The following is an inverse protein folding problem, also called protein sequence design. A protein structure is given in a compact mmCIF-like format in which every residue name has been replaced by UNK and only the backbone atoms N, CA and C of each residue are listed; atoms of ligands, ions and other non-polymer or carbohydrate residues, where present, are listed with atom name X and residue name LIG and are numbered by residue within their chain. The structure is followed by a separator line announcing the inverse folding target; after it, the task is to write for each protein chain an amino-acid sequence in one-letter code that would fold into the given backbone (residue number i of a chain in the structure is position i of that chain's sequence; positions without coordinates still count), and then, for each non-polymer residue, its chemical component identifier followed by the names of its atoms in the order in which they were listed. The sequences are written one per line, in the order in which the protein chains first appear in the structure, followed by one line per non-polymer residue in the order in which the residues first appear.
data_IF_434488533783
#
_entry.id   IF_434488533783
#
_cell.length_a   1.000
_cell.length_b   1.000
_cell.length_c   1.000
_cell.angle_alpha   90.00
_cell.angle_beta   90.00
_cell.angle_gamma   90.00
#
_symmetry.space_group_name_H-M   'P 1'
#
loop_
_entity.id
_entity.type
_entity.pdbx_description
1 polymer ?
#
# COMPACT_ATOMS: atom_id res chain seq x y z
N UNK A 1 4.48 15.64 -2.14
CA UNK A 1 4.20 16.55 -3.31
C UNK A 1 2.43 16.70 -3.18
N UNK A 2 2.13 16.96 -2.47
CA UNK A 2 0.44 16.84 -1.76
C UNK A 2 0.76 18.54 -1.34
N UNK A 3 -0.34 18.79 -1.75
CA UNK A 3 -0.14 20.73 -1.83
C UNK A 3 0.86 21.11 -2.44
N UNK A 4 0.81 21.14 -3.45
CA UNK A 4 1.40 22.98 -4.27
C UNK A 4 0.44 23.31 -4.88
N UNK A 5 -0.16 24.32 -4.12
CA UNK A 5 -0.55 25.87 -4.08
C UNK A 5 -1.29 26.10 -5.40
N UNK A 6 -2.80 25.83 -5.08
CA UNK A 6 -3.57 26.11 -6.46
C UNK A 6 -4.12 28.02 -6.13
N UNK A 7 -3.33 28.49 -5.83
CA UNK A 7 -3.29 30.09 -5.57
C UNK A 7 -3.71 30.91 -6.55
N UNK A 8 -5.67 30.72 -6.93
CA UNK A 8 -6.07 31.83 -7.47
C UNK A 8 -6.25 33.09 -6.68
N UNK A 9 -5.48 34.15 -7.71
CA UNK A 9 -5.80 35.58 -7.38
C UNK A 9 -6.73 36.12 -8.06
N UNK A 10 -7.75 36.24 -7.41
CA UNK A 10 -9.04 37.19 -8.38
C UNK A 10 -8.77 38.62 -8.99
N UNK A 11 -8.76 38.35 -10.22
CA UNK A 11 -8.51 39.83 -10.52
C UNK A 11 -9.51 41.01 -10.36
N UNK A 12 -9.52 41.84 -9.54
CA UNK A 12 -10.10 43.07 -9.19
C UNK A 12 -10.54 43.53 -10.88
N UNK A 13 -11.89 43.44 -10.48
CA UNK A 13 -12.87 44.69 -11.63
C UNK A 13 -14.08 44.90 -11.02
N UNK A 14 -13.43 46.30 -10.80
CA UNK A 14 -14.44 47.46 -10.22
C UNK A 14 -15.94 47.22 -11.17
N UNK A 15 -16.95 46.64 -10.15
CA UNK A 15 -18.08 48.38 -9.97
C UNK A 15 -19.31 48.58 -10.98
N UNK A 16 -20.59 48.14 -11.51
CA UNK A 16 -21.29 49.33 -9.79
C UNK A 16 -22.57 48.67 -9.36
N UNK A 17 -22.81 48.68 -8.02
CA UNK A 17 -23.92 49.65 -7.26
C UNK A 17 -25.47 49.53 -8.29
N UNK A 18 -25.99 48.47 -7.76
CA UNK A 18 -27.70 48.60 -7.32
C UNK A 18 -28.23 47.95 -6.00
N UNK A 19 -28.97 48.60 -5.29
CA UNK A 19 -29.69 48.68 -4.17
C UNK A 19 -30.79 47.49 -3.96
N UNK A 20 -30.85 46.50 -3.62
CA UNK A 20 -32.28 46.56 -2.60
C UNK A 20 -32.61 46.14 -1.54
N UNK A 21 -33.62 46.02 -0.82
CA UNK A 21 -33.72 45.79 0.94
C UNK A 21 -34.22 44.90 0.59
N UNK A 22 -33.54 44.01 1.57
CA UNK A 22 -34.61 42.60 2.13
C UNK A 22 -33.79 41.79 3.30
N UNK A 23 -35.28 42.57 4.56
CA UNK A 23 -35.26 41.94 5.87
C UNK A 23 -35.76 40.25 5.28
N UNK A 24 -34.93 39.98 6.71
CA UNK A 24 -35.60 38.74 7.92
C UNK A 24 -35.26 37.60 8.27
N UNK A 25 -35.14 37.24 9.34
CA UNK A 25 -35.56 35.88 9.94
C UNK A 25 -34.65 34.80 10.01
N UNK A 26 -33.80 35.30 11.44
CA UNK A 26 -33.21 33.76 12.14
C UNK A 26 -34.49 32.97 12.33
N UNK A 27 -34.61 31.72 12.31
CA UNK A 27 -35.18 30.68 12.49
C UNK A 27 -34.62 29.29 13.17
N UNK A 28 -33.83 29.10 14.35
CA UNK A 28 -33.18 28.33 14.98
C UNK A 28 -34.26 27.31 15.28
N UNK A 29 -34.08 25.99 15.08
CA UNK A 29 -35.33 25.02 15.42
C UNK A 29 -34.45 24.13 15.91
N UNK A 30 -34.78 23.98 16.87
CA UNK A 30 -34.18 22.48 17.70
C UNK A 30 -35.23 21.38 17.63
N UNK A 31 -34.25 20.03 17.70
CA UNK A 31 -34.79 18.76 17.21
C UNK A 31 -34.26 17.95 18.38
N UNK A 32 -35.37 18.28 19.73
CA UNK A 32 -35.32 17.12 20.19
C UNK A 32 -35.80 15.38 19.52
N UNK A 33 -34.77 14.45 19.71
CA UNK A 33 -35.82 13.43 19.38
C UNK A 33 -35.55 12.25 20.45
N UNK A 34 -36.13 12.31 21.53
CA UNK A 34 -35.54 10.99 22.76
C UNK A 34 -35.74 9.20 21.83
N UNK A 35 -34.76 8.41 21.97
CA UNK A 35 -35.24 7.48 21.06
C UNK A 35 -34.84 6.84 22.42
N UNK A 36 -36.10 6.20 22.64
CA UNK A 36 -36.03 4.40 23.81
C UNK A 36 -35.38 3.29 23.22
N UNK A 37 -34.64 3.33 24.15
CA UNK A 37 -33.62 1.78 23.82
C UNK A 37 -34.96 0.46 24.91
N UNK A 38 -35.48 -0.50 24.20
CA UNK A 38 -36.31 -1.73 24.70
C UNK A 38 -35.22 -2.83 24.61
N UNK A 39 -34.76 -3.25 25.79
CA UNK A 39 -34.02 -4.18 26.02
C UNK A 39 -34.56 -5.57 24.98
N UNK A 40 -33.47 -6.34 24.02
CA UNK A 40 -33.69 -7.55 24.01
C UNK A 40 -32.80 -8.27 24.72
N UNK A 41 -34.04 -9.65 25.05
CA UNK A 41 -33.00 -10.59 26.04
C UNK A 41 -32.36 -11.62 25.04
N UNK A 42 -30.86 -11.51 25.66
CA UNK A 42 -30.22 -12.51 24.81
C UNK A 42 -30.14 -14.39 24.96
N UNK A 43 -30.40 -15.06 24.67
CA UNK A 43 -30.83 -16.27 24.83
C UNK A 43 -29.18 -17.27 24.52
N UNK A 44 -28.75 -17.61 25.39
CA UNK A 44 -27.56 -18.16 25.43
C UNK A 44 -27.08 -19.81 24.85
N UNK A 45 -26.53 -20.01 23.69
CA UNK A 45 -26.90 -21.22 23.12
C UNK A 45 -24.89 -21.28 22.90
N UNK A 46 -24.66 -22.24 24.01
CA UNK A 46 -23.81 -22.67 24.02
C UNK A 46 -22.96 -23.61 22.84
N UNK A 47 -22.22 -22.79 21.77
CA UNK A 47 -21.47 -24.09 21.02
C UNK A 47 -19.83 -24.30 21.46
N UNK A 48 -19.68 -25.60 21.45
CA UNK A 48 -18.30 -25.58 22.09
C UNK A 48 -17.64 -25.65 21.03
N UNK A 49 -16.90 -24.62 20.96
CA UNK A 49 -15.63 -24.02 19.97
C UNK A 49 -14.52 -25.12 20.18
N UNK A 50 -13.98 -25.70 18.57
CA UNK A 50 -12.68 -26.09 18.91
C UNK A 50 -11.45 -25.80 19.12
N UNK A 51 -10.87 -25.98 19.94
CA UNK A 51 -9.86 -25.53 19.97
C UNK A 51 -8.79 -25.33 18.92
N UNK A 52 -8.11 -24.44 17.59
CA UNK A 52 -7.89 -24.09 17.19
C UNK A 52 -6.75 -23.96 17.32
N UNK A 53 -5.67 -24.74 18.01
CA UNK A 53 -3.65 -24.46 18.21
C UNK A 53 -3.62 -23.20 17.09
N UNK A 54 -3.36 -22.25 17.59
CA UNK A 54 -2.52 -21.30 17.00
C UNK A 54 -1.28 -21.41 16.94
N UNK A 55 -0.78 -21.85 15.69
CA UNK A 55 0.66 -22.18 15.09
C UNK A 55 1.23 -21.09 14.82
N UNK A 56 1.84 -20.40 16.17
CA UNK A 56 2.70 -19.30 15.76
C UNK A 56 3.89 -19.54 15.33
N UNK A 57 4.11 -19.57 13.84
CA UNK A 57 5.27 -20.14 13.22
C UNK A 57 6.13 -19.32 13.43
N UNK A 58 7.46 -19.49 13.73
CA UNK A 58 8.68 -18.67 13.88
C UNK A 58 8.80 -18.01 13.03
N UNK A 59 9.78 -16.65 12.98
CA UNK A 59 10.01 -15.74 12.23
C UNK A 59 11.20 -16.46 11.41
N UNK A 60 11.38 -16.21 10.30
CA UNK A 60 12.21 -16.18 9.15
C UNK A 60 13.67 -16.29 9.59
N UNK A 61 14.68 -17.07 9.93
CA UNK A 61 16.29 -16.90 10.48
C UNK A 61 17.06 -15.92 8.94
N UNK A 62 18.05 -15.34 9.37
CA UNK A 62 18.80 -14.45 8.45
C UNK A 62 19.43 -15.21 7.41
N UNK A 63 19.65 -16.70 7.72
CA UNK A 63 20.11 -17.71 6.56
C UNK A 63 19.22 -17.88 5.45
N UNK A 64 18.02 -18.50 6.21
CA UNK A 64 16.94 -18.58 5.50
C UNK A 64 16.05 -17.25 3.98
N UNK A 65 16.43 -16.01 4.47
CA UNK A 65 16.56 -14.99 3.70
C UNK A 65 17.47 -14.77 2.90
N UNK A 66 18.43 -14.72 3.54
CA UNK A 66 19.82 -15.31 2.27
C UNK A 66 19.90 -16.05 1.22
N UNK A 67 19.30 -17.12 1.33
CA UNK A 67 18.88 -18.36 0.63
C UNK A 67 17.86 -17.76 -0.36
N UNK A 68 16.84 -17.31 -0.15
CA UNK A 68 15.26 -16.10 -0.81
C UNK A 68 16.31 -15.67 -2.05
N UNK A 69 16.81 -14.62 -1.12
CA UNK A 69 17.24 -13.17 -1.38
C UNK A 69 18.13 -13.80 -2.97
N UNK A 70 18.55 -15.02 -3.04
CA UNK A 70 19.49 -15.52 -4.57
C UNK A 70 18.31 -15.69 -5.25
N UNK A 71 17.23 -16.34 -5.04
CA UNK A 71 16.63 -16.99 -6.01
C UNK A 71 15.73 -15.49 -6.52
N UNK A 72 15.45 -14.50 -5.99
CA UNK A 72 14.93 -13.38 -6.51
C UNK A 72 15.10 -12.84 -7.97
N UNK A 73 16.36 -13.12 -8.29
CA UNK A 73 16.79 -12.97 -9.93
C UNK A 73 16.05 -13.64 -10.40
N UNK A 74 16.33 -15.10 -10.51
CA UNK A 74 15.35 -16.28 -11.03
C UNK A 74 13.83 -15.76 -11.35
N UNK A 75 13.31 -15.51 -9.87
CA UNK A 75 11.63 -15.57 -10.02
C UNK A 75 11.59 -14.11 -10.43
N UNK A 76 11.86 -12.81 -10.84
CA UNK A 76 11.96 -11.68 -11.68
C UNK A 76 12.35 -12.48 -12.80
N UNK A 77 13.45 -13.10 -13.54
CA UNK A 77 13.43 -13.92 -14.56
C UNK A 77 12.51 -14.73 -14.82
N UNK A 78 11.76 -15.71 -14.32
CA UNK A 78 10.50 -16.32 -14.49
C UNK A 78 9.28 -15.50 -15.18
N UNK A 79 9.85 -14.01 -14.80
CA UNK A 79 8.30 -13.40 -15.05
C UNK A 79 7.64 -13.62 -14.04
N UNK A 80 7.97 -12.48 -13.12
CA UNK A 80 7.18 -12.08 -11.86
C UNK A 80 6.02 -11.42 -12.29
N UNK A 81 5.31 -11.88 -12.76
CA UNK A 81 3.92 -11.31 -13.98
C UNK A 81 2.68 -12.21 -13.69
N UNK A 82 1.93 -12.00 -13.60
CA UNK A 82 0.10 -12.64 -12.99
C UNK A 82 -0.01 -13.21 -13.96
N UNK A 83 0.02 -14.69 -14.10
CA UNK A 83 0.08 -15.72 -15.13
C UNK A 83 -1.78 -16.04 -15.13
N UNK A 84 -2.90 -15.34 -15.79
CA UNK A 84 -3.81 -15.77 -15.54
C UNK A 84 -4.31 -16.89 -15.82
N UNK A 85 -3.66 -18.22 -15.85
CA UNK A 85 -4.30 -19.11 -16.81
C UNK A 85 -4.75 -20.47 -16.00
N UNK A 86 -5.21 -20.36 -14.61
CA UNK A 86 -4.81 -21.20 -13.97
C UNK A 86 -6.02 -20.95 -12.57
N UNK A 87 -7.52 -20.21 -13.03
CA UNK A 87 -8.58 -20.53 -11.75
C UNK A 87 -9.55 -20.81 -12.64
N UNK A 88 -9.94 -22.07 -12.29
CA UNK A 88 -11.28 -22.99 -12.68
C UNK A 88 -12.49 -22.66 -11.90
N UNK A 89 -13.69 -22.66 -12.49
CA UNK A 89 -14.47 -21.51 -11.58
C UNK A 89 -15.95 -22.86 -11.35
N UNK A 90 -16.28 -22.17 -10.32
CA UNK A 90 -17.55 -22.48 -9.57
C UNK A 90 -18.43 -21.67 -8.81
N UNK A 91 -19.58 -21.42 -9.23
CA UNK A 91 -21.10 -20.21 -8.80
C UNK A 91 -20.86 -19.52 -7.35
N UNK A 92 -21.51 -18.19 -6.85
CA UNK A 92 -22.09 -17.30 -7.69
C UNK A 92 -22.52 -16.35 -6.03
N UNK A 93 -22.46 -14.97 -6.39
CA UNK A 93 -23.57 -13.75 -5.70
C UNK A 93 -23.00 -12.24 -5.07
N UNK A 94 -22.98 -11.34 -6.46
CA UNK A 94 -22.96 -10.23 -6.31
C UNK A 94 -21.54 -10.27 -5.47
N UNK A 95 -20.29 -10.73 -5.66
CA UNK A 95 -19.34 -11.07 -5.13
C UNK A 95 -18.29 -9.78 -4.89
N UNK A 96 -17.75 -9.51 -3.99
CA UNK A 96 -16.68 -8.69 -4.25
C UNK A 96 -15.67 -10.08 -3.70
N UNK A 97 -14.98 -10.02 -4.79
CA UNK A 97 -13.99 -10.80 -4.50
C UNK A 97 -12.67 -10.21 -3.97
N UNK A 98 -12.14 -10.29 -2.47
CA UNK A 98 -11.78 -9.71 -1.71
C UNK A 98 -10.20 -11.13 -1.42
N UNK A 99 -9.36 -10.87 -2.66
CA UNK A 99 -8.09 -11.53 -3.10
C UNK A 99 -6.67 -10.88 -1.76
N UNK A 100 -7.21 -11.45 -0.55
CA UNK A 100 -5.38 -10.76 0.43
C UNK A 100 -4.48 -11.36 -0.24
N UNK A 101 -3.52 -10.34 -0.17
CA UNK A 101 -1.95 -10.49 -0.34
C UNK A 101 -1.79 -11.04 0.96
N UNK A 102 -1.93 -11.96 1.58
CA UNK A 102 -0.95 -12.20 3.00
C UNK A 102 0.14 -12.12 2.55
N UNK A 103 0.96 -11.24 3.53
CA UNK A 103 2.59 -11.68 4.02
C UNK A 103 2.55 -12.57 5.43
N UNK A 104 2.09 -13.90 4.90
CA UNK A 104 2.72 -15.37 5.69
C UNK A 104 3.97 -15.78 5.28
N UNK A 105 5.07 -15.49 6.15
CA UNK A 105 5.87 -16.22 6.17
C UNK A 105 6.51 -17.45 5.42
N UNK A 106 5.29 -18.54 5.39
CA UNK A 106 5.32 -19.53 5.04
C UNK A 106 4.89 -20.52 3.81
N UNK A 107 4.35 -20.27 3.30
CA UNK A 107 2.65 -20.46 2.68
C UNK A 107 3.25 -20.34 1.26
N UNK A 108 3.72 -19.14 0.45
CA UNK A 108 3.91 -18.95 -0.95
C UNK A 108 5.28 -19.98 -1.52
N UNK A 109 5.84 -20.25 -0.77
CA UNK A 109 7.24 -20.98 -1.32
C UNK A 109 6.60 -22.10 -2.43
N UNK A 110 5.52 -22.25 -3.18
CA UNK A 110 5.46 -23.14 -4.10
C UNK A 110 5.51 -22.85 -4.77
N UNK A 111 4.37 -22.03 -5.59
CA UNK A 111 3.53 -21.13 -6.89
C UNK A 111 3.94 -19.86 -6.78
N UNK A 112 4.99 -19.33 -7.53
CA UNK A 112 5.33 -18.12 -8.29
C UNK A 112 3.98 -17.48 -9.59
N UNK A 113 3.39 -18.48 -9.56
CA UNK A 113 2.02 -17.98 -10.20
C UNK A 113 1.06 -17.22 -9.25
N UNK A 114 0.43 -16.47 -9.11
CA UNK A 114 -0.89 -15.58 -8.82
C UNK A 114 -1.92 -17.08 -8.38
N UNK A 115 -1.49 -17.54 -7.25
CA UNK A 115 -2.89 -18.87 -6.78
C UNK A 115 -3.32 -17.89 -5.52
N UNK A 116 -4.28 -16.81 -5.89
CA UNK A 116 -4.87 -16.45 -4.91
C UNK A 116 -5.30 -17.93 -3.93
N UNK A 117 -5.20 -18.24 -2.82
CA UNK A 117 -4.75 -19.01 -1.93
C UNK A 117 -6.46 -19.39 -1.58
N UNK A 118 -6.73 -18.29 -1.41
CA UNK A 118 -8.51 -17.90 -0.52
C UNK A 118 -8.60 -16.87 -1.26
N UNK A 119 -10.23 -16.99 -1.43
CA UNK A 119 -11.07 -16.03 -1.62
C UNK A 119 -12.74 -15.33 -0.92
N UNK A 120 -12.21 -14.74 -0.92
CA UNK A 120 -12.98 -14.17 0.57
C UNK A 120 -14.79 -13.13 -0.41
N UNK A 121 -15.94 -13.31 0.34
CA UNK A 121 -17.09 -12.87 -0.56
C UNK A 121 -17.10 -12.11 0.74
N UNK A 122 -17.19 -10.63 0.45
CA UNK A 122 -17.35 -9.61 1.20
C UNK A 122 -18.46 -8.59 0.43
N UNK A 123 -19.27 -7.58 1.22
CA UNK A 123 -20.03 -6.49 1.04
C UNK A 123 -19.17 -5.38 0.82
N UNK A 124 -18.99 -4.38 0.23
CA UNK A 124 -18.09 -3.10 0.51
C UNK A 124 -19.03 -2.14 0.17
N UNK A 125 -19.58 -1.34 1.54
CA UNK A 125 -19.93 -0.01 1.15
C UNK A 125 -19.02 1.40 0.88
N UNK A 126 -19.08 1.61 -0.24
CA UNK A 126 -18.56 2.69 -0.74
C UNK A 126 -19.50 3.91 -1.05
N UNK A 127 -19.39 4.69 -0.13
CA UNK A 127 -19.99 6.06 -0.42
C UNK A 127 -19.54 6.66 -1.60
N UNK A 128 -19.21 6.03 -2.40
CA UNK A 128 -18.95 6.56 -3.72
C UNK A 128 -19.85 7.40 -4.68
N UNK A 129 -19.81 8.43 -4.16
CA UNK A 129 -19.86 9.76 -4.84
C UNK A 129 -18.68 10.25 -4.95
N UNK A 130 -18.00 10.82 -6.29
CA UNK A 130 -16.73 11.41 -6.46
C UNK A 130 -16.93 12.90 -5.16
N UNK A 131 -17.83 13.12 -4.69
CA UNK A 131 -17.82 14.32 -3.84
C UNK A 131 -16.67 14.49 -2.96
N UNK A 132 -15.94 15.88 -3.24
CA UNK A 132 -14.64 16.27 -2.55
C UNK A 132 -14.30 15.89 -1.14
N UNK A 133 -15.41 15.35 -0.37
CA UNK A 133 -15.15 14.90 1.60
C UNK A 133 -14.45 13.57 1.87
N UNK A 134 -15.14 12.57 0.34
CA UNK A 134 -14.21 11.19 0.40
C UNK A 134 -12.66 11.11 -0.08
N UNK A 135 -12.41 12.00 -0.83
CA UNK A 135 -11.13 12.02 -1.53
C UNK A 135 -10.11 12.36 -0.62
N UNK A 136 -8.94 10.85 -0.42
CA UNK A 136 -8.36 11.26 0.14
C UNK A 136 -6.54 11.91 -0.46
N UNK A 137 -7.10 11.17 -2.05
CA UNK A 137 -6.03 12.44 -2.80
C UNK A 137 -6.07 11.57 -4.21
N UNK A 138 -5.50 12.55 -5.18
CA UNK A 138 -4.91 12.11 -6.67
C UNK A 138 -3.33 11.83 -6.51
N UNK A 139 -2.99 10.55 -6.84
CA UNK A 139 -1.92 10.49 -7.60
C UNK A 139 -1.76 10.46 -8.80
N UNK A 140 -0.67 10.32 -9.20
CA UNK A 140 -0.32 9.90 -11.27
C UNK A 140 -1.18 9.65 -12.22
N UNK A 141 -1.61 7.83 -11.45
CA UNK A 141 -2.46 6.64 -11.88
C UNK A 141 -3.36 6.67 -11.13
N UNK A 142 -3.47 7.00 -9.96
CA UNK A 142 -4.45 6.27 -9.63
C UNK A 142 -4.79 7.33 -8.15
N UNK A 143 -6.50 7.17 -7.92
CA UNK A 143 -7.07 7.78 -6.97
C UNK A 143 -7.17 7.11 -5.64
N UNK A 144 -7.32 8.19 -4.36
CA UNK A 144 -7.11 7.11 -3.01
C UNK A 144 -8.76 8.06 -2.42
N UNK A 145 -9.39 7.29 -1.94
CA UNK A 145 -10.48 7.46 -1.57
C UNK A 145 -10.85 6.93 -0.38
N UNK A 146 -11.30 7.47 1.02
CA UNK A 146 -11.83 6.90 1.92
C UNK A 146 -13.21 6.09 1.83
N UNK A 147 -13.10 5.16 2.13
CA UNK A 147 -14.71 3.86 2.08
C UNK A 147 -14.72 2.96 3.52
N UNK A 148 -15.64 2.18 3.03
CA UNK A 148 -16.29 1.41 4.29
C UNK A 148 -16.27 -0.06 3.93
N UNK A 149 -14.84 -1.12 4.41
CA UNK A 149 -14.98 -2.70 4.39
C UNK A 149 -15.93 -2.97 5.14
N UNK A 150 -16.94 -3.46 5.15
CA UNK A 150 -18.18 -4.19 6.10
C UNK A 150 -18.27 -5.85 5.50
N UNK A 151 -17.20 -6.89 5.71
CA UNK A 151 -17.59 -8.68 5.79
C UNK A 151 -19.00 -9.05 6.46
N UNK A 152 -19.62 -9.19 5.10
CA UNK A 152 -21.26 -10.14 5.47
C UNK A 152 -21.32 -11.39 5.43
N UNK A 153 -20.26 -12.57 4.91
CA UNK A 153 -19.79 -13.50 4.63
C UNK A 153 -18.45 -13.99 4.75
N UNK A 154 -18.18 -15.21 6.14
CA UNK A 154 -17.30 -15.86 5.41
C UNK A 154 -17.11 -17.14 4.85
N UNK A 155 -15.92 -17.03 3.54
CA UNK A 155 -16.21 -18.14 3.10
C UNK A 155 -14.75 -18.76 3.11
N UNK A 156 -15.16 -19.98 3.49
CA UNK A 156 -13.60 -20.55 3.74
C UNK A 156 -13.21 -20.12 5.46
N UNK A 157 -13.72 -20.06 6.47
CA UNK A 157 -13.42 -20.17 7.75
C UNK A 157 -11.91 -19.01 8.22
N UNK A 158 -11.91 -18.23 7.15
CA UNK A 158 -10.50 -17.67 7.48
C UNK A 158 -11.33 -16.10 7.82
N UNK A 159 -11.14 -15.07 8.65
CA UNK A 159 -11.69 -13.83 8.86
C UNK A 159 -9.78 -13.08 8.06
N UNK A 160 -10.98 -12.09 7.02
CA UNK A 160 -9.56 -11.15 6.68
C UNK A 160 -9.00 -10.53 7.73
N UNK A 161 -7.99 -9.64 7.82
CA UNK A 161 -7.11 -8.74 9.00
C UNK A 161 -8.07 -8.12 9.36
N UNK A 162 -8.12 -8.08 10.58
CA UNK A 162 -9.05 -6.84 11.36
C UNK A 162 -8.83 -5.44 10.74
N UNK A 163 -7.31 -5.34 10.39
CA UNK A 163 -7.27 -4.18 9.96
C UNK A 163 -8.03 -3.07 8.93
N UNK A 164 -8.42 -4.00 7.90
CA UNK A 164 -9.10 -4.44 6.64
C UNK A 164 -10.55 -4.25 6.75
N UNK A 165 -10.91 -4.35 7.99
CA UNK A 165 -12.46 -4.53 8.55
C UNK A 165 -12.43 -2.47 8.69
N UNK A 166 -13.96 -2.20 8.14
CA UNK A 166 -13.76 -1.00 8.63
C UNK A 166 -13.79 0.23 7.52
N UNK A 167 -12.94 1.26 8.21
CA UNK A 167 -12.47 2.58 7.52
C UNK A 167 -10.99 2.12 6.72
N UNK A 168 -11.05 2.16 5.19
CA UNK A 168 -10.06 1.79 4.40
C UNK A 168 -9.84 3.07 3.61
N UNK A 169 -8.58 2.74 3.05
CA UNK A 169 -8.01 3.46 1.46
C UNK A 169 -8.78 2.50 0.40
N UNK A 170 -9.08 3.57 -0.07
CA UNK A 170 -10.04 2.40 -1.44
C UNK A 170 -8.97 3.14 -2.93
N UNK A 171 -8.42 2.48 -3.41
CA UNK A 171 -7.13 3.12 -4.74
C UNK A 171 -7.86 2.85 -6.12
N UNK A 172 -8.50 3.59 -6.84
CA UNK A 172 -8.75 3.49 -8.31
C UNK A 172 -8.03 4.00 -9.42
N UNK A 173 -7.38 2.90 -10.52
CA UNK A 173 -6.56 3.63 -11.54
C UNK A 173 -7.61 4.19 -12.21
N UNK A 174 -6.91 5.30 -12.94
CA UNK A 174 -7.03 6.30 -14.41
C UNK A 174 -6.67 6.34 -15.21
N UNK A 175 -7.11 6.74 -16.51
CA UNK A 175 -5.44 7.09 -17.25
C UNK A 175 -5.85 8.83 -17.59
N UNK A 176 -4.78 9.37 -18.20
CA UNK A 176 -5.01 10.84 -18.93
C UNK A 176 -4.88 10.52 -20.42
N UNK A 177 -6.34 10.89 -20.83
CA UNK A 177 -6.45 10.79 -22.58
C UNK A 177 -5.46 12.15 -23.28
N UNK A 178 -5.09 12.84 -22.53
CA UNK A 178 -4.21 14.18 -22.86
C UNK A 178 -3.67 14.41 -21.89
N UNK A 179 -2.64 15.60 -21.59
CA UNK A 179 -1.93 16.05 -20.54
C UNK A 179 -2.61 17.61 -19.99
N UNK A 180 -2.88 17.44 -18.73
CA UNK A 180 -4.07 17.82 -18.42
C UNK A 180 -5.57 18.05 -18.66
N UNK A 181 -6.15 16.84 -19.30
CA UNK A 181 -7.47 16.39 -19.27
C UNK A 181 -7.98 16.06 -17.70
N UNK A 182 -9.60 16.09 -17.82
CA UNK A 182 -9.66 15.54 -16.17
C UNK A 182 -9.68 13.81 -16.85
N UNK A 183 -9.44 13.14 -15.00
CA UNK A 183 -9.06 11.59 -15.43
C UNK A 183 -9.79 10.84 -15.68
N UNK A 184 -10.07 9.68 -16.45
CA UNK A 184 -11.14 9.05 -17.34
C UNK A 184 -10.36 7.81 -16.35
N UNK A 185 -12.09 7.19 -15.99
CA UNK A 185 -11.65 5.60 -15.69
C UNK A 185 -11.08 4.72 -16.85
N UNK A 186 -10.44 3.66 -16.66
CA UNK A 186 -9.76 2.73 -17.43
C UNK A 186 -11.15 1.77 -18.05
N UNK A 187 -10.99 1.13 -18.83
CA UNK A 187 -11.65 -0.22 -19.01
C UNK A 187 -11.84 -1.47 -18.07
N UNK A 188 -12.83 -2.07 -17.71
CA UNK A 188 -12.55 -3.00 -16.57
C UNK A 188 -11.47 -3.86 -16.64
N UNK A 189 -11.43 -4.31 -17.77
CA UNK A 189 -9.85 -5.10 -18.08
C UNK A 189 -8.45 -4.07 -17.87
N UNK A 190 -8.56 -2.92 -18.00
CA UNK A 190 -7.55 -2.21 -17.78
C UNK A 190 -7.16 -1.94 -16.62
N UNK A 191 -8.13 -1.50 -15.80
CA UNK A 191 -8.42 -1.96 -13.89
C UNK A 191 -7.85 -2.86 -13.78
N UNK A 192 -8.33 -3.98 -13.94
CA UNK A 192 -7.91 -4.97 -13.53
C UNK A 192 -6.55 -5.30 -13.70
N UNK A 193 -6.14 -5.59 -14.95
CA UNK A 193 -4.65 -5.41 -15.14
C UNK A 193 -3.85 -4.56 -14.36
N UNK A 194 -3.82 -3.09 -14.19
CA UNK A 194 -3.46 -2.15 -13.56
C UNK A 194 -3.35 -2.71 -12.02
N UNK A 195 -4.54 -2.83 -11.30
CA UNK A 195 -4.66 -3.25 -10.18
C UNK A 195 -4.12 -4.47 -9.72
N UNK A 196 -3.77 -5.59 -10.64
CA UNK A 196 -2.92 -6.97 -10.13
C UNK A 196 -1.50 -6.54 -10.36
N UNK A 197 -1.30 -5.31 -10.94
CA UNK A 197 0.09 -4.86 -11.05
C UNK A 197 0.71 -4.64 -9.65
N UNK A 198 0.30 -3.68 -9.42
CA UNK A 198 0.20 -2.93 -8.49
C UNK A 198 0.42 -3.98 -7.08
N UNK A 199 -0.67 -4.75 -6.98
CA UNK A 199 -0.67 -5.97 -6.00
C UNK A 199 0.66 -6.52 -6.21
N UNK A 200 1.00 -7.10 -7.06
CA UNK A 200 2.22 -7.76 -7.47
C UNK A 200 3.41 -6.68 -6.97
N UNK A 201 3.66 -5.68 -7.17
CA UNK A 201 4.58 -4.58 -6.73
C UNK A 201 4.89 -4.70 -5.64
N UNK A 202 3.50 -4.31 -4.43
CA UNK A 202 3.15 -4.42 -3.01
C UNK A 202 3.83 -5.74 -2.49
N UNK A 203 3.49 -6.48 -3.34
CA UNK A 203 3.57 -8.03 -2.20
C UNK A 203 5.02 -8.16 -2.40
N UNK A 204 6.14 -7.99 -3.48
CA UNK A 204 7.50 -8.13 -4.03
C UNK A 204 7.90 -7.33 -2.82
N UNK A 205 7.54 -5.92 -2.57
CA UNK A 205 8.03 -4.91 -1.87
C UNK A 205 8.24 -4.94 -0.21
N UNK A 206 6.75 -5.65 -0.11
CA UNK A 206 6.74 -6.24 1.53
C UNK A 206 7.56 -7.59 1.82
N UNK A 207 7.94 -8.16 0.83
CA UNK A 207 8.89 -9.20 1.12
C UNK A 207 10.05 -8.72 1.21
N UNK A 208 10.47 -8.12 0.13
CA UNK A 208 12.13 -7.42 0.23
C UNK A 208 12.12 -6.75 1.63
N UNK A 209 11.26 -5.84 1.92
CA UNK A 209 11.13 -4.90 2.90
C UNK A 209 11.56 -6.19 4.31
N UNK A 210 10.81 -6.76 4.23
CA UNK A 210 10.84 -7.85 5.91
C UNK A 210 11.71 -8.67 5.53
N UNK A 211 12.21 -9.36 4.42
CA UNK A 211 13.75 -10.19 4.76
C UNK A 211 14.97 -9.31 4.56
N UNK A 212 15.23 -7.89 4.81
CA UNK A 212 16.17 -7.03 4.74
C UNK A 212 16.08 -6.67 6.03
N UNK A 213 15.06 -6.18 6.29
CA UNK A 213 14.78 -6.41 8.21
C UNK A 213 15.56 -7.61 8.97
N UNK A 214 14.57 -8.42 8.66
CA UNK A 214 14.99 -9.63 9.21
C UNK A 214 16.59 -10.22 9.27
N UNK A 215 17.53 -9.80 8.51
CA UNK A 215 18.27 -9.76 8.29
C UNK A 215 19.68 -8.96 8.79
N UNK A 216 18.90 -7.39 8.75
CA UNK A 216 19.97 -6.83 9.68
C UNK A 216 19.05 -7.15 11.32
N UNK A 217 18.50 -7.56 11.64
CA UNK A 217 18.03 -7.59 13.28
C UNK A 217 18.75 -9.12 13.92
N UNK A 218 19.06 -10.46 12.59
CA UNK A 218 20.09 -10.97 12.43
C UNK A 218 21.37 -10.81 12.90
N UNK A 219 21.65 -9.96 12.14
CA UNK A 219 23.22 -9.32 12.45
C UNK A 219 23.67 -8.41 12.76
N UNK A 220 23.00 -7.46 13.38
CA UNK A 220 22.50 -6.55 15.13
C UNK A 220 23.09 -7.66 16.10
N UNK A 221 22.78 -8.92 15.96
CA UNK A 221 23.02 -9.56 17.80
C UNK A 221 24.61 -9.61 17.40
N UNK A 222 25.11 -9.74 16.14
CA UNK A 222 26.72 -9.67 16.09
C UNK A 222 27.81 -8.61 15.67
N UNK A 223 27.36 -7.67 14.98
CA UNK A 223 28.30 -6.14 14.81
C UNK A 223 27.94 -5.19 16.26
N UNK A 224 27.38 -5.80 17.42
CA UNK A 224 27.41 -4.73 18.42
C UNK A 224 26.22 -3.21 18.58
N UNK A 225 26.48 -2.34 18.73
CA UNK A 225 25.38 -1.20 18.56
C UNK A 225 25.39 -0.55 17.45
N UNK A 226 23.71 -0.54 16.77
CA UNK A 226 23.79 0.13 15.70
C UNK A 226 24.08 1.34 15.90
N UNK A 227 24.10 2.39 14.51
CA UNK A 227 24.44 3.88 14.54
C UNK A 227 23.26 5.10 14.75
N UNK A 228 21.81 3.98 14.92
CA UNK A 228 21.03 5.21 15.15
C UNK A 228 19.52 4.08 15.58
N UNK A 229 18.75 4.22 16.22
CA UNK A 229 18.05 3.20 16.95
C UNK A 229 17.31 2.39 15.44
N UNK A 230 17.05 0.66 15.29
CA UNK A 230 16.54 0.82 14.30
C UNK A 230 15.08 1.08 14.30
N UNK A 231 14.23 1.96 13.29
CA UNK A 231 12.57 2.07 13.37
C UNK A 231 12.07 0.80 12.88
N UNK A 232 10.95 0.75 13.81
CA UNK A 232 9.73 -0.51 13.44
C UNK A 232 9.16 0.32 12.23
N UNK A 233 9.60 -0.26 11.21
CA UNK A 233 8.71 0.11 10.04
C UNK A 233 8.06 -1.00 9.26
N UNK A 234 7.07 -1.74 8.40
CA UNK A 234 6.13 -2.30 7.64
C UNK A 234 5.21 -1.87 6.86
N UNK A 235 5.25 -2.29 5.55
CA UNK A 235 4.31 -1.98 4.66
C UNK A 235 2.87 -2.50 5.31
N UNK A 236 1.76 -1.39 5.02
CA UNK A 236 0.23 -1.90 5.79
C UNK A 236 -0.33 -3.13 4.96
N UNK A 237 -1.03 -3.32 5.41
CA UNK A 237 -2.17 -4.33 4.55
C UNK A 237 -2.58 -3.73 3.37
N UNK A 238 -3.01 -4.88 2.01
CA UNK A 238 -3.52 -5.04 1.25
C UNK A 238 -4.29 -5.85 0.60
N UNK A 239 -5.41 -5.68 0.16
CA UNK A 239 -6.38 -6.54 -0.61
C UNK A 239 -6.56 -6.30 -2.32
N UNK A 240 -6.81 -7.05 -2.98
CA UNK A 240 -7.21 -6.76 -4.15
C UNK A 240 -8.95 -7.24 -4.32
N UNK A 241 -10.09 -6.12 -4.47
CA UNK A 241 -10.79 -6.13 -4.60
C UNK A 241 -11.71 -6.07 -5.85
N UNK A 242 -12.33 -6.62 -6.15
CA UNK A 242 -12.99 -7.19 -7.64
C UNK A 242 -15.01 -7.21 -7.45
N UNK A 243 -15.29 -6.28 -7.95
CA UNK A 243 -16.56 -6.65 -8.21
C UNK A 243 -17.39 -7.41 -9.05
N UNK A 244 -18.02 -8.95 -9.24
CA UNK A 244 -18.29 -9.93 -10.03
C UNK A 244 -19.37 -9.52 -10.30
N UNK A 245 -19.66 -9.90 -11.73
CA UNK A 245 -21.05 -9.37 -12.46
C UNK A 245 -22.19 -10.20 -11.64
N UNK A 246 -23.32 -9.66 -11.38
CA UNK A 246 -24.04 -10.09 -11.02
C UNK A 246 -24.75 -10.99 -11.90
N UNK A 247 -25.60 -12.03 -11.90
CA UNK A 247 -26.44 -13.33 -12.81
C UNK A 247 -27.60 -12.65 -12.89
N UNK A 248 -28.20 -11.61 -12.77
CA UNK A 248 -29.52 -10.81 -13.12
C UNK A 248 -28.92 -9.64 -14.06
N UNK A 249 -27.62 -9.31 -14.11
CA UNK A 249 -27.39 -8.07 -15.13
C UNK A 249 -26.86 -8.90 -16.18
N UNK A 250 -26.63 -7.89 -17.58
CA UNK A 250 -26.19 -8.73 -18.81
C UNK A 250 -25.13 -8.17 -19.30
N UNK A 251 -24.00 -8.62 -19.20
CA UNK A 251 -22.30 -8.18 -19.26
C UNK A 251 -22.58 -6.80 -20.22
N UNK A 252 -23.51 -6.03 -20.71
CA UNK A 252 -22.91 -4.88 -21.48
C UNK A 252 -23.90 -4.02 -20.52
N UNK A 253 -24.32 -4.58 -19.61
CA UNK A 253 -24.77 -3.13 -18.82
C UNK A 253 -24.28 -3.15 -17.82
N UNK A 254 -23.01 -3.87 -17.34
CA UNK A 254 -22.38 -4.30 -16.18
C UNK A 254 -21.17 -3.28 -16.14
N UNK A 255 -21.22 -2.47 -15.22
CA UNK A 255 -19.62 -1.58 -14.99
C UNK A 255 -18.85 -2.83 -13.73
N UNK A 256 -18.21 -3.84 -13.86
CA UNK A 256 -17.20 -3.95 -13.49
C UNK A 256 -16.89 -3.38 -12.34
N UNK A 257 -15.67 -3.81 -11.13
CA UNK A 257 -14.83 -2.26 -10.66
C UNK A 257 -13.70 -3.38 -10.11
N UNK A 258 -12.13 -3.19 -10.23
CA UNK A 258 -11.04 -3.36 -9.76
C UNK A 258 -10.12 -2.48 -9.14
N UNK A 259 -10.32 -2.81 -7.98
CA UNK A 259 -9.36 -1.88 -6.65
C UNK A 259 -8.49 -2.48 -5.71
N UNK A 260 -7.44 -1.80 -5.36
CA UNK A 260 -6.39 -1.62 -4.31
C UNK A 260 -7.28 -1.34 -2.67
N UNK A 261 -7.25 -2.27 -1.71
CA UNK A 261 -7.79 -1.94 -0.81
C UNK A 261 -7.08 -1.89 0.29
N UNK A 262 -6.65 -0.75 0.87
CA UNK A 262 -5.46 -0.73 2.00
C UNK A 262 -5.65 -0.49 3.29
N UNK A 263 -5.31 -0.92 4.52
CA UNK A 263 -5.57 0.33 5.59
C UNK A 263 -5.83 1.35 5.84
N UNK A 264 -6.70 2.47 6.15
CA UNK A 264 -6.38 3.33 6.18
C UNK A 264 -5.65 4.09 7.23
N UNK A 265 -4.84 4.93 6.79
CA UNK A 265 -3.69 5.10 7.57
C UNK A 265 -4.25 6.56 8.82
N UNK A 266 -3.66 6.99 9.97
CA UNK A 266 -4.11 7.94 10.71
C UNK A 266 -4.18 9.32 10.26
N UNK A 267 -4.70 10.04 10.18
CA UNK A 267 -4.96 11.37 9.54
C UNK A 267 -3.49 11.91 10.30
N UNK A 268 -2.41 12.64 9.37
CA UNK A 268 -1.48 13.11 9.61
C UNK A 268 -0.70 13.65 8.57
N UNK A 269 0.56 14.06 8.39
CA UNK A 269 1.44 14.99 7.38
C UNK A 269 2.01 13.60 6.41
N UNK A 270 1.59 13.44 5.32
CA UNK A 270 2.23 12.26 4.46
C UNK A 270 3.30 12.49 4.18
N UNK A 271 4.56 11.80 4.26
CA UNK A 271 6.05 12.06 3.61
C UNK A 271 6.52 10.57 2.60
N UNK A 272 6.93 11.69 2.00
CA UNK A 272 8.00 10.73 1.46
C UNK A 272 9.39 10.54 1.35
N UNK A 273 10.04 9.10 1.73
CA UNK A 273 11.13 9.23 2.03
C UNK A 273 12.49 9.53 1.08
N UNK A 274 11.69 8.32 0.01
CA UNK A 274 12.41 8.24 -1.09
C UNK A 274 11.43 8.46 -2.31
N UNK A 275 12.28 9.01 -3.68
CA UNK A 275 11.65 8.93 -4.88
C UNK A 275 12.04 7.77 -5.17
N UNK A 276 11.03 6.99 -6.22
CA UNK A 276 11.08 6.60 -8.03
C UNK A 276 12.29 6.76 -8.26
N UNK A 277 13.09 5.24 -8.28
CA UNK A 277 14.40 4.84 -9.18
C UNK A 277 15.53 6.00 -8.62
N UNK A 278 14.99 6.81 -7.39
CA UNK A 278 16.38 7.57 -6.63
C UNK A 278 16.76 6.81 -5.44
N UNK A 279 17.81 6.26 -5.04
CA UNK A 279 18.38 5.70 -3.98
C UNK A 279 19.03 6.40 -2.81
N UNK A 280 18.71 7.62 -2.72
CA UNK A 280 18.98 8.43 -2.28
C UNK A 280 17.51 9.38 -1.02
N UNK A 281 17.81 10.05 0.19
CA UNK A 281 16.60 10.64 0.54
C UNK A 281 16.24 12.04 -0.55
N UNK A 282 14.86 12.15 -0.25
CA UNK A 282 13.83 13.30 -0.74
C UNK A 282 15.00 14.44 0.49
N UNK A 283 15.66 15.58 -0.48
CA UNK A 283 15.97 16.53 0.24
C UNK A 283 14.91 17.31 0.71
N UNK A 284 15.44 18.15 2.35
CA UNK A 284 15.11 18.87 3.37
C UNK A 284 13.80 18.38 4.01
N UNK A 285 14.55 17.14 3.98
CA UNK A 285 13.45 16.16 5.23
C UNK A 285 13.56 16.75 6.44
N UNK A 286 12.94 16.84 7.47
CA UNK A 286 12.79 17.03 8.87
C UNK A 286 14.12 15.73 9.38
N UNK A 287 14.70 16.30 10.44
CA UNK A 287 15.70 15.25 11.47
C UNK A 287 14.98 14.31 11.24
N UNK A 288 13.90 14.08 12.14
CA UNK A 288 13.41 12.51 11.97
C UNK A 288 12.93 11.80 10.96
N UNK A 289 12.88 12.68 9.98
CA UNK A 289 11.89 11.78 8.41
C UNK A 289 13.57 11.51 7.72
N UNK A 290 14.44 12.54 8.07
CA UNK A 290 15.92 11.95 7.23
C UNK A 290 16.52 11.07 7.67
N UNK A 291 16.72 10.92 9.31
CA UNK A 291 17.21 9.18 9.88
C UNK A 291 16.38 8.36 8.98
N UNK A 292 14.67 8.02 8.98
CA UNK A 292 14.61 7.30 8.39
C UNK A 292 14.51 7.15 6.67
N UNK A 293 14.65 7.75 6.74
CA UNK A 293 15.18 7.70 5.00
C UNK A 293 16.80 7.42 5.22
N UNK A 294 17.37 8.15 5.53
CA UNK A 294 18.62 7.13 5.78
C UNK A 294 18.91 5.67 5.69
N UNK A 295 18.04 4.92 6.93
CA UNK A 295 17.94 3.63 6.91
C UNK A 295 17.44 2.88 6.10
N UNK A 296 15.91 3.50 5.22
CA UNK A 296 15.71 2.73 4.53
C UNK A 296 16.28 2.87 3.09
N UNK A 297 17.51 3.77 2.67
CA UNK A 297 18.15 3.93 1.38
C UNK A 297 19.28 2.59 1.83
N UNK A 298 19.19 2.55 3.16
CA UNK A 298 20.18 1.23 3.50
C UNK A 298 19.92 -0.14 3.35
N UNK A 299 18.14 0.28 3.67
CA UNK A 299 17.77 -1.53 3.02
C UNK A 299 17.69 -2.08 1.76
N UNK A 300 17.22 -0.30 1.05
CA UNK A 300 17.62 -0.63 -0.48
C UNK A 300 19.04 -1.05 -0.87
N UNK A 301 20.33 -0.44 -0.37
CA UNK A 301 21.32 -0.92 -0.19
C UNK A 301 21.44 -2.63 0.07
N UNK A 302 21.06 -3.43 0.98
CA UNK A 302 20.62 -4.73 1.23
C UNK A 302 20.58 -5.27 0.33
N UNK A 303 19.06 -4.83 -0.24
CA UNK A 303 18.17 -5.42 -1.08
C UNK A 303 18.91 -5.64 -2.57
N UNK A 304 19.47 -4.24 -3.19
CA UNK A 304 20.02 -4.49 -4.10
C UNK A 304 21.94 -5.35 -3.88
N UNK A 305 22.61 -5.64 -2.69
CA UNK A 305 23.31 -6.79 -2.38
C UNK A 305 22.88 -8.37 -2.52
N UNK A 306 21.55 -8.24 -1.97
CA UNK A 306 21.53 -9.53 -1.80
C UNK A 306 20.83 -10.44 -2.87
N UNK A 307 19.93 -9.71 -3.59
CA UNK A 307 19.13 -9.90 -5.15
C UNK A 307 20.19 -9.74 -6.42
N UNK A 308 21.75 -10.09 -6.03
CA UNK A 308 22.45 -9.62 -6.99
C UNK A 308 22.10 -8.63 -8.03
N UNK A 309 21.80 -7.71 -7.21
CA UNK A 309 21.98 -6.34 -8.60
C UNK A 309 20.64 -6.00 -9.16
N UNK A 310 19.99 -7.09 -8.45
CA UNK A 310 18.51 -7.11 -9.73
C UNK A 310 17.15 -6.40 -9.11
N UNK A 311 16.80 -6.16 -8.25
CA UNK A 311 15.95 -5.70 -7.81
C UNK A 311 16.37 -4.15 -6.26
N UNK A 312 15.57 -3.44 -6.18
CA UNK A 312 15.12 -3.26 -4.68
C UNK A 312 14.37 -2.21 -4.68
N UNK A 313 13.35 -1.92 -3.24
CA UNK A 313 12.08 -0.99 -3.33
C UNK A 313 12.37 0.10 -3.10
N UNK A 314 11.38 1.17 -3.33
CA UNK A 314 11.54 2.29 -3.60
C UNK A 314 10.35 3.13 -3.33
N UNK A 315 10.11 4.59 -3.94
CA UNK A 315 8.54 5.04 -3.33
C UNK A 315 8.44 4.61 -2.02
N UNK A 316 9.12 4.76 -0.80
CA UNK A 316 8.88 4.60 0.40
C UNK A 316 8.79 6.40 1.01
N UNK A 317 7.03 5.65 1.72
CA UNK A 317 6.34 6.95 1.88
C UNK A 317 4.76 6.74 3.11
N UNK A 318 5.21 7.08 4.29
CA UNK A 318 4.15 7.08 5.13
C UNK A 318 3.05 8.09 5.87
N UNK A 319 2.18 8.20 6.14
CA UNK A 319 1.83 9.48 7.10
C UNK A 319 2.55 9.08 8.91
N UNK A 320 3.10 10.20 8.85
CA UNK A 320 3.56 10.52 10.34
C UNK A 320 2.29 11.23 11.67
N UNK A 321 1.97 10.51 12.52
CA UNK A 321 1.53 11.20 13.42
C UNK A 321 2.22 12.44 14.43
N UNK A 322 2.58 13.66 13.83
CA UNK A 322 3.09 14.49 14.80
C UNK A 322 2.02 14.48 16.35
N UNK A 323 2.43 14.12 17.47
CA UNK A 323 1.49 14.37 18.58
C UNK A 323 1.50 16.16 18.39
N UNK A 324 -0.10 16.54 18.86
CA UNK A 324 -0.29 17.62 19.14
C UNK A 324 0.53 18.55 19.72
N UNK A 325 1.28 18.07 20.52
CA UNK A 325 2.23 18.69 21.46
C UNK A 325 3.63 19.06 21.11
N UNK A 326 3.81 18.92 19.56
CA UNK A 326 5.04 19.46 18.73
C UNK A 326 6.07 18.89 19.50
N UNK A 327 6.61 17.58 20.60
CA UNK A 327 6.66 16.81 20.66
C UNK A 327 7.26 15.65 19.13
N UNK A 328 8.48 15.57 18.38
CA UNK A 328 8.69 14.76 17.32
C UNK A 328 8.40 13.38 19.09
N UNK A 329 7.19 12.31 18.30
CA UNK A 329 6.89 11.60 19.22
C UNK A 329 8.18 10.09 18.61
N UNK A 330 9.26 10.87 18.79
CA UNK A 330 10.43 9.13 18.40
C UNK A 330 10.09 8.18 19.37
N UNK A 331 9.35 8.59 20.39
CA UNK A 331 9.35 7.30 21.57
C UNK A 331 8.10 7.30 22.24
N UNK A 332 6.72 6.78 21.46
CA UNK A 332 6.31 5.97 22.03
C UNK A 332 6.91 4.67 21.37
N UNK A 333 8.25 3.85 22.23
CA UNK A 333 8.74 2.89 22.68
C UNK A 333 7.47 1.83 22.00
N UNK A 334 7.38 1.23 20.48
CA UNK A 334 6.19 0.24 19.91
C UNK A 334 5.42 0.42 19.02
N UNK A 335 5.31 2.05 18.73
CA UNK A 335 4.27 2.29 17.83
C UNK A 335 5.00 2.22 16.36
N UNK A 336 5.00 0.55 15.73
CA UNK A 336 5.01 0.60 14.36
C UNK A 336 4.47 1.60 13.60
N UNK A 337 5.70 2.04 12.65
CA UNK A 337 5.51 3.17 11.05
C UNK A 337 4.82 1.82 10.43
N UNK A 338 4.07 2.84 9.31
CA UNK A 338 3.10 2.25 8.35
C UNK A 338 3.26 2.55 7.27
N UNK A 339 4.06 2.12 5.89
CA UNK A 339 4.20 2.19 4.99
C UNK A 339 3.39 2.23 4.16
N UNK A 340 3.27 2.43 2.88
CA UNK A 340 2.32 2.65 1.51
C UNK A 340 3.20 2.78 0.39
N UNK A 341 2.46 2.38 -0.88
CA UNK A 341 2.20 2.71 -1.87
C UNK A 341 3.98 2.63 -2.58
N UNK A 342 4.61 1.07 -2.24
CA UNK A 342 5.71 1.27 -2.43
C UNK A 342 6.06 0.82 -4.38
N UNK A 343 6.84 0.77 -4.57
CA UNK A 343 7.99 0.77 -6.03
C UNK A 343 8.72 -0.58 -5.92
N UNK A 344 8.76 -1.12 -6.78
CA UNK A 344 10.09 -1.94 -7.04
C UNK A 344 10.64 -1.70 -8.35
N UNK A 345 11.73 -1.34 -7.91
CA UNK A 345 12.80 -1.04 -9.44
C UNK A 345 13.95 -2.50 -9.39
N UNK A 346 13.50 -2.38 -11.10
CA UNK A 346 13.98 -4.14 -11.40
C UNK A 346 14.69 -3.45 -12.83
N UNK A 347 15.47 -4.48 -13.17
CA UNK A 347 15.81 -4.18 -14.93
C UNK A 347 14.20 -4.45 -16.01
N UNK A 348 14.30 -3.58 -16.84
CA UNK A 348 13.33 -2.39 -17.15
C UNK A 348 12.52 -3.31 -18.60
N UNK A 349 13.14 -4.73 -18.89
CA UNK A 349 12.60 -5.91 -19.41
C UNK A 349 13.12 -7.13 -19.14
N UNK A 350 12.15 -8.22 -18.36
CA UNK A 350 12.52 -9.46 -18.27
C UNK A 350 11.64 -10.34 -19.48
N UNK A 351 12.08 -10.67 -20.42
CA UNK A 351 11.07 -11.35 -21.71
C UNK A 351 10.04 -10.55 -22.59
N UNK A 352 11.09 -8.96 -22.41
CA UNK A 352 10.09 -8.32 -23.02
C UNK A 352 8.92 -7.59 -21.95
N UNK A 353 8.73 -7.86 -20.91
CA UNK A 353 7.44 -7.79 -20.10
C UNK A 353 8.02 -6.87 -19.05
N UNK A 354 7.60 -5.76 -18.65
CA UNK A 354 7.71 -5.05 -17.45
C UNK A 354 7.31 -6.03 -15.71
N UNK A 355 8.55 -6.22 -15.28
CA UNK A 355 7.96 -7.37 -14.06
C UNK A 355 7.55 -6.76 -13.17
N UNK A 356 6.77 -4.93 -12.59
CA UNK A 356 6.50 -4.53 -11.64
C UNK A 356 5.53 -3.51 -12.16
N UNK A 357 5.07 -2.61 -11.36
CA UNK A 357 4.08 -1.70 -11.69
C UNK A 357 4.59 -0.64 -12.65
N UNK A 358 4.03 0.52 -13.11
CA UNK A 358 4.15 1.74 -13.87
C UNK A 358 5.36 2.54 -13.13
N UNK A 359 5.45 2.66 -12.10
CA UNK A 359 6.99 3.34 -11.35
C UNK A 359 7.83 2.73 -11.41
N UNK A 360 7.97 1.54 -11.86
CA UNK A 360 9.58 0.94 -12.13
C UNK A 360 10.09 1.48 -13.10
N UNK A 361 11.32 2.26 -12.83
CA UNK A 361 12.30 3.37 -13.57
C UNK A 361 13.38 2.68 -14.33
N UNK A 362 13.13 2.41 -15.82
CA UNK A 362 13.89 2.48 -16.37
C UNK A 362 15.58 2.32 -16.14
N UNK A 363 16.67 1.81 -15.93
CA UNK A 363 18.21 2.09 -15.92
C UNK A 363 18.55 2.22 -14.40
N UNK A 364 16.93 2.20 -13.57
CA UNK A 364 17.51 2.44 -11.77
C UNK A 364 18.18 1.98 -11.20
N UNK A 365 18.26 0.16 -11.81
CA UNK A 365 19.55 -0.94 -10.84
C UNK A 365 20.67 -0.41 -11.61
N UNK A 366 20.77 -0.18 -12.78
CA UNK A 366 22.18 -0.20 -13.21
C UNK A 366 22.53 1.04 -12.50
N UNK A 367 22.41 2.22 -12.26
CA UNK A 367 22.78 3.23 -11.74
C UNK A 367 22.59 3.81 -10.46
N UNK A 368 22.43 2.50 -8.98
CA UNK A 368 22.31 2.55 -8.26
C UNK A 368 23.37 2.66 -7.63
N UNK A 369 24.34 2.18 -8.30
CA UNK A 369 26.03 2.37 -7.41
C UNK A 369 25.93 3.61 -7.47
N UNK A 370 25.30 4.34 -8.90
CA UNK A 370 26.38 5.74 -8.91
C UNK A 370 25.84 6.77 -8.23
N UNK A 371 24.25 6.41 -7.90
CA UNK A 371 23.50 7.38 -6.97
C UNK A 371 22.96 7.18 -5.89
N UNK A 372 23.36 5.75 -5.53
CA UNK A 372 23.61 5.70 -3.92
C UNK A 372 24.62 6.35 -2.87
N UNK A 373 24.64 7.06 -1.83
CA UNK A 373 25.49 7.21 -1.31
C UNK A 373 25.33 6.46 0.14
N UNK A 374 26.38 5.48 0.30
CA UNK A 374 26.70 4.99 1.73
C UNK A 374 26.51 6.14 2.34
N UNK A 375 25.70 5.68 3.77
CA UNK A 375 25.90 6.58 5.18
C UNK A 375 26.40 5.30 6.49
N UNK A 376 25.83 5.90 7.11
CA UNK A 376 26.51 4.98 9.03
C UNK A 376 25.96 3.62 9.00
N UNK A 377 24.76 3.53 8.23
CA UNK A 377 23.68 2.05 8.03
C UNK A 377 25.26 1.10 7.58
N UNK A 378 24.97 1.81 6.45
CA UNK A 378 26.02 0.72 5.57
C UNK A 378 27.25 0.75 5.60
N UNK A 379 28.05 1.79 6.52
CA UNK A 379 29.23 1.28 6.92
C UNK A 379 29.47 0.51 8.24
N UNK A 380 28.31 0.97 9.02
CA UNK A 380 27.95 -0.68 10.21
C UNK A 380 27.73 -1.93 9.48
N UNK A 381 27.25 -2.04 8.44
CA UNK A 381 26.61 -3.18 8.23
C UNK A 381 27.72 -4.11 7.21
N UNK A 382 29.24 -3.10 7.03
CA UNK A 382 30.00 -3.25 5.94
C UNK A 382 29.66 -4.14 4.35
N UNK A 383 28.63 -2.75 3.92
CA UNK A 383 28.12 -3.40 2.49
C UNK A 383 29.35 -2.79 1.47
N UNK A 384 29.35 -3.21 0.53
CA UNK A 384 30.36 -2.55 -0.57
C UNK A 384 29.60 -2.32 -1.66
N UNK A 385 29.47 -1.47 -2.32
CA UNK A 385 28.73 -1.36 -3.64
C UNK A 385 30.22 -2.26 -4.71
N UNK A 386 29.88 -3.25 -5.36
CA UNK A 386 30.95 -3.68 -6.04
C UNK A 386 31.49 -2.49 -6.98
N UNK A 387 33.20 -2.78 -7.29
CA UNK A 387 34.18 -1.73 -7.67
C UNK A 387 33.62 -2.18 -9.06
N UNK A 388 33.67 -1.20 -10.43
CA UNK A 388 32.98 -1.69 -11.79
C UNK A 388 33.92 -2.93 -12.34
N UNK A 389 32.71 -3.49 -12.69
CA UNK A 389 33.19 -4.99 -13.51
C UNK A 389 33.49 -4.52 -15.01
N UNK A 390 34.86 -3.86 -14.94
CA UNK A 390 35.06 -3.45 -16.34
C UNK A 390 34.40 -4.54 -17.82
#
# INVERSE_FOLDING_TARGET
MWDAEYDSTPESSSSPVEDDKGKGREVTQELNDDIQLSSISAASSTMSLLETKNHVEAPMTGIQCSNWFKEIPKLILQGGVVNEKQSEYGLFMIDIKICSVWASPVGFLHYLQFSFQQQYIGCMYTDWKEGKDSRLGIGSFKTANKAILELGIHVGGQELPLVLQGEVCFKHPFYFPKARSNPRRLTNDGERVAILQEANTYLWASALHEMSIAVVMDIALTLGSPPMPIPDLQFIEVAVVQRTQPVSVKRNAWTGLTALVEQLLPKGTFWKYIANGQPRPIDNLPEVQQDIALYLCFLQHIQYQYTEQSAFVSDYQDTLLFSPQGFPSYVIAGSTKWLTDPQVMAASLVHGVRPFGDGNVEGSVENFRLEHTCNAWCEWFHLTLPKDVK
#
